data_IF_752477506641
#
_entry.id   IF_752477506641
#
_cell.length_a   1.000
_cell.length_b   1.000
_cell.length_c   1.000
_cell.angle_alpha   90.00
_cell.angle_beta   90.00
_cell.angle_gamma   90.00
#
_symmetry.space_group_name_H-M   'P 1'
#
loop_
_entity.id
_entity.type
_entity.pdbx_description
1 polymer ?
#
# COMPACT_ATOMS: atom_id res chain seq x y z
N UNK A 1 -12.97 26.49 -4.92
CA UNK A 1 -12.66 25.17 -5.00
C UNK A 1 -14.03 24.81 -5.69
N UNK A 2 -14.27 24.33 -6.82
CA UNK A 2 -14.69 23.62 -7.77
C UNK A 2 -14.23 22.02 -7.34
N UNK A 3 -14.89 21.22 -6.84
CA UNK A 3 -14.66 19.86 -6.23
C UNK A 3 -15.65 19.11 -7.69
N UNK A 4 -15.04 18.92 -8.55
CA UNK A 4 -15.70 17.67 -9.70
C UNK A 4 -15.97 17.13 -8.98
N UNK A 5 -17.75 17.34 -9.59
CA UNK A 5 -18.65 15.92 -9.21
C UNK A 5 -18.22 15.04 -9.99
N UNK A 6 -17.26 13.79 -9.64
CA UNK A 6 -16.80 12.76 -10.00
C UNK A 6 -18.66 12.00 -10.35
N UNK A 7 -18.97 11.15 -11.07
CA UNK A 7 -20.54 11.42 -11.42
C UNK A 7 -20.77 10.65 -10.51
N UNK A 8 -21.94 11.05 -10.30
CA UNK A 8 -22.28 10.46 -8.89
C UNK A 8 -23.06 8.97 -9.30
N UNK A 9 -22.20 8.35 -9.74
CA UNK A 9 -22.64 6.76 -9.96
C UNK A 9 -22.02 6.07 -8.66
N UNK A 10 -22.50 5.53 -7.92
CA UNK A 10 -21.99 4.58 -6.90
C UNK A 10 -21.03 3.42 -7.69
N UNK A 11 -19.83 2.99 -6.90
CA UNK A 11 -18.58 2.10 -7.42
C UNK A 11 -19.70 0.98 -7.59
N UNK A 12 -19.36 -0.25 -8.29
CA UNK A 12 -19.96 -1.74 -8.85
C UNK A 12 -19.31 -2.18 -7.74
N UNK A 13 -20.37 -3.28 -7.42
CA UNK A 13 -19.35 -4.46 -6.27
C UNK A 13 -17.95 -4.75 -6.90
N UNK A 14 -18.11 -4.58 -8.31
CA UNK A 14 -16.59 -5.32 -8.82
C UNK A 14 -15.43 -4.57 -8.85
N UNK A 15 -16.02 -3.18 -8.75
CA UNK A 15 -15.11 -1.99 -8.25
C UNK A 15 -14.56 -1.77 -6.73
N UNK A 16 -15.35 -2.20 -5.81
CA UNK A 16 -15.39 -2.46 -4.49
C UNK A 16 -14.25 -3.48 -3.97
N UNK A 17 -14.53 -4.95 -4.73
CA UNK A 17 -13.59 -6.00 -4.63
C UNK A 17 -12.16 -5.38 -4.94
N UNK A 18 -12.49 -4.57 -5.99
CA UNK A 18 -11.34 -4.70 -6.45
C UNK A 18 -9.84 -3.62 -5.50
N UNK A 19 -10.52 -2.32 -5.04
CA UNK A 19 -10.51 -1.39 -3.35
C UNK A 19 -10.02 -2.55 -2.57
N UNK A 20 -10.67 -3.48 -2.17
CA UNK A 20 -10.57 -4.35 -0.86
C UNK A 20 -8.82 -5.53 -1.37
N UNK A 21 -8.76 -5.42 -2.57
CA UNK A 21 -7.07 -6.30 -3.23
C UNK A 21 -6.16 -5.79 -2.94
N UNK A 22 -6.37 -4.12 -2.72
CA UNK A 22 -4.90 -3.48 -2.97
C UNK A 22 -4.89 -2.78 -1.50
N UNK A 23 -6.11 -3.09 -0.86
CA UNK A 23 -6.18 -2.49 1.13
C UNK A 23 -4.95 -2.87 1.54
N UNK A 24 -4.27 -4.57 1.72
CA UNK A 24 -3.12 -5.10 2.49
C UNK A 24 -2.17 -4.71 1.89
N UNK A 25 -1.27 -3.68 0.80
CA UNK A 25 -0.51 -3.33 0.14
C UNK A 25 -0.46 -2.01 0.96
N UNK A 26 -1.27 -1.01 0.60
CA UNK A 26 -1.71 -0.19 1.40
C UNK A 26 -1.74 -0.13 2.64
N UNK A 27 -1.78 -1.12 3.28
CA UNK A 27 -1.27 -1.09 4.86
C UNK A 27 0.03 -1.37 5.16
N UNK A 28 0.60 -2.00 4.48
CA UNK A 28 2.04 -3.03 4.11
C UNK A 28 3.21 -1.25 4.35
N UNK A 29 2.86 -0.47 2.99
CA UNK A 29 3.17 0.76 3.22
C UNK A 29 2.68 1.34 3.79
N UNK A 30 1.77 2.08 4.73
CA UNK A 30 1.66 2.69 5.81
C UNK A 30 2.80 2.33 7.29
N UNK A 31 2.55 1.04 7.80
CA UNK A 31 3.48 0.01 8.22
C UNK A 31 5.22 1.00 7.77
N UNK A 32 5.54 0.85 6.76
CA UNK A 32 6.75 1.48 6.52
C UNK A 32 7.05 2.54 6.63
N UNK A 33 6.13 3.51 6.24
CA UNK A 33 6.23 5.05 6.40
C UNK A 33 5.94 5.17 8.28
N UNK A 34 5.44 4.55 9.10
CA UNK A 34 5.08 4.97 10.10
C UNK A 34 7.03 4.51 11.07
N UNK A 35 7.56 3.46 10.16
CA UNK A 35 8.83 2.83 10.71
C UNK A 35 9.62 3.97 10.45
N UNK A 36 9.80 4.32 9.20
CA UNK A 36 10.69 5.06 8.37
C UNK A 36 10.54 6.84 9.23
N UNK A 37 9.11 6.96 9.56
CA UNK A 37 8.73 8.53 10.69
C UNK A 37 9.56 8.47 11.93
N UNK A 38 9.19 7.04 12.64
CA UNK A 38 9.63 6.78 14.28
C UNK A 38 11.22 7.06 13.98
N UNK A 39 12.20 6.49 12.44
CA UNK A 39 13.56 6.50 12.68
C UNK A 39 14.14 7.50 12.08
N UNK A 40 13.21 8.58 11.77
CA UNK A 40 13.89 10.35 10.92
C UNK A 40 14.51 11.11 12.06
N UNK A 41 14.45 11.08 12.69
CA UNK A 41 15.00 11.82 13.87
C UNK A 41 16.30 11.21 14.90
N UNK A 42 16.50 9.90 14.55
CA UNK A 42 17.31 9.35 15.36
C UNK A 42 18.57 9.30 15.01
N UNK A 43 19.53 9.99 16.01
CA UNK A 43 20.89 10.13 15.21
C UNK A 43 22.10 9.02 15.30
N UNK A 44 21.51 7.77 16.41
CA UNK A 44 21.99 6.24 16.67
C UNK A 44 20.88 5.62 16.60
N UNK A 45 20.90 4.82 15.28
CA UNK A 45 20.12 3.46 14.98
C UNK A 45 20.89 2.37 15.84
N UNK A 46 19.53 1.89 16.20
CA UNK A 46 20.10 0.11 17.06
C UNK A 46 19.91 -0.72 15.84
N UNK A 47 20.85 -1.86 15.89
CA UNK A 47 20.39 -3.57 15.27
C UNK A 47 18.97 -3.64 15.30
N UNK A 48 18.24 -3.34 16.30
CA UNK A 48 16.75 -3.66 16.46
C UNK A 48 15.79 -3.09 15.47
N UNK A 49 16.43 -1.39 15.40
CA UNK A 49 15.93 -0.50 14.38
C UNK A 49 16.29 -0.45 12.84
N UNK A 50 17.03 -1.32 12.69
CA UNK A 50 17.73 -1.96 11.72
C UNK A 50 16.80 -3.10 11.21
N UNK A 51 16.72 -3.71 12.10
CA UNK A 51 15.57 -5.10 11.82
C UNK A 51 14.43 -4.56 11.15
N UNK A 52 13.55 -3.60 12.47
CA UNK A 52 12.31 -3.37 11.96
C UNK A 52 11.92 -2.81 10.53
N UNK A 53 13.01 -1.87 10.31
CA UNK A 53 12.83 -1.50 9.33
C UNK A 53 12.71 -2.65 8.23
N UNK A 54 13.90 -3.27 8.17
CA UNK A 54 14.17 -4.46 7.01
C UNK A 54 12.75 -5.29 7.14
N UNK A 55 12.44 -5.62 7.81
CA UNK A 55 10.99 -6.10 8.21
C UNK A 55 10.22 -5.40 7.56
N UNK A 56 9.68 -4.09 8.01
CA UNK A 56 8.77 -3.70 7.42
C UNK A 56 9.10 -3.22 5.68
N UNK A 57 10.09 -3.50 5.12
CA UNK A 57 10.24 -3.44 3.61
C UNK A 57 10.15 -4.73 3.26
N UNK A 58 10.19 -5.66 3.82
CA UNK A 58 9.89 -7.42 3.32
C UNK A 58 8.65 -7.20 3.05
N UNK A 59 7.69 -6.79 4.45
CA UNK A 59 6.22 -6.94 4.15
C UNK A 59 5.88 -6.40 3.14
N UNK A 60 6.52 -5.02 2.98
CA UNK A 60 5.71 -4.28 1.56
C UNK A 60 6.10 -5.12 0.01
N UNK A 61 7.54 -5.52 0.11
CA UNK A 61 7.79 -6.70 -1.11
C UNK A 61 6.92 -7.94 -1.25
N UNK A 62 6.74 -8.05 -0.33
CA UNK A 62 5.67 -9.55 -0.29
C UNK A 62 4.33 -9.28 -0.24
N UNK A 63 3.81 -8.55 0.26
CA UNK A 63 2.81 -7.82 0.01
C UNK A 63 2.37 -7.51 -1.83
N UNK A 64 3.09 -6.61 -2.10
CA UNK A 64 3.16 -6.26 -3.55
C UNK A 64 3.41 -7.38 -4.31
N UNK A 65 4.03 -8.47 -3.84
CA UNK A 65 4.33 -9.84 -4.51
C UNK A 65 2.88 -10.33 -4.93
N UNK A 66 2.33 -11.07 -3.93
CA UNK A 66 1.28 -11.31 -3.69
C UNK A 66 -0.25 -10.51 -3.95
N UNK A 67 0.26 -9.09 -4.40
CA UNK A 67 -1.19 -8.77 -5.07
C UNK A 67 -0.61 -8.78 -6.76
N UNK A 68 0.41 -8.62 -7.06
CA UNK A 68 0.37 -9.08 -8.38
C UNK A 68 0.36 -10.31 -8.92
N UNK A 69 0.43 -11.26 -7.97
CA UNK A 69 0.04 -12.44 -8.24
C UNK A 69 -1.48 -12.92 -8.58
N UNK A 70 -2.37 -12.29 -7.67
CA UNK A 70 -3.45 -12.05 -7.43
C UNK A 70 -4.18 -11.02 -8.17
N UNK A 71 -3.75 -9.82 -9.41
CA UNK A 71 -4.72 -9.18 -9.65
C UNK A 71 -4.13 -9.59 -10.75
N UNK A 72 -3.24 -10.40 -11.22
CA UNK A 72 -2.80 -10.76 -12.46
C UNK A 72 -2.51 -9.65 -13.48
N UNK A 73 -1.71 -8.74 -13.32
CA UNK A 73 -0.72 -7.60 -13.75
C UNK A 73 -1.71 -6.20 -14.47
N UNK A 74 -2.34 -5.30 -13.81
CA UNK A 74 -2.98 -3.85 -14.52
C UNK A 74 -3.89 -4.35 -15.40
N UNK A 75 -4.67 -5.21 -15.75
CA UNK A 75 -5.77 -4.57 -16.84
C UNK A 75 -6.75 -3.58 -16.68
N UNK A 76 -6.16 -2.38 -16.62
CA UNK A 76 -6.94 -1.31 -16.81
C UNK A 76 -7.05 -0.76 -18.06
N UNK A 77 -6.83 -1.46 -18.93
CA UNK A 77 -6.47 -1.43 -20.34
C UNK A 77 -7.44 -1.88 -21.60
N UNK A 78 -8.51 -2.62 -20.80
CA UNK A 78 -9.41 -3.33 -21.33
C UNK A 78 -11.00 -2.36 -21.09
N UNK A 79 -11.30 -1.90 -21.76
CA UNK A 79 -12.68 -1.16 -22.05
C UNK A 79 -13.22 -0.24 -22.84
#
# INVERSE_FOLDING_TARGET
MQYSRATDVEPTSAALRAIEREWPVIEAEMDLVSVEAALADIDDLSQLDAHRLMAAQKRVETTRARFAAADGFYGWEAA
#
